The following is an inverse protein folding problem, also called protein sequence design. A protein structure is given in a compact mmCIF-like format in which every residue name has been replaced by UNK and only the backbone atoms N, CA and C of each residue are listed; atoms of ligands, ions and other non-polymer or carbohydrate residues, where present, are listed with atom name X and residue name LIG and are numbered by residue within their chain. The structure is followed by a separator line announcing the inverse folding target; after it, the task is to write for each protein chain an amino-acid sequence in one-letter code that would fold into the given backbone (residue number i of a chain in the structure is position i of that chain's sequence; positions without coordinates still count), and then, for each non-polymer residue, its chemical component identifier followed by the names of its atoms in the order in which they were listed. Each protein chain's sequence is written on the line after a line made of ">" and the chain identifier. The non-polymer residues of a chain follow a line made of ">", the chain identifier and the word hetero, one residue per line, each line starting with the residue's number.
data_IF_408529372067
#
_entry.id   IF_408529372067
#
_cell.length_a   1.000
_cell.length_b   1.000
_cell.length_c   1.000
_cell.angle_alpha   90.00
_cell.angle_beta   90.00
_cell.angle_gamma   90.00
#
_symmetry.space_group_name_H-M   'P 1'
#
loop_
_entity.id
_entity.type
_entity.pdbx_description
1 polymer ?
#
# COMPACT_ATOMS: atom_id res chain seq x y z
N UNK A 1 17.05 21.45 -51.80
CA UNK A 1 17.38 23.19 -51.36
C UNK A 1 18.51 22.60 -49.92
N UNK A 2 19.60 21.91 -49.60
CA UNK A 2 20.82 22.42 -49.59
C UNK A 2 20.66 23.17 -48.31
N UNK A 3 21.20 23.11 -47.33
CA UNK A 3 22.79 23.40 -46.94
C UNK A 3 22.74 22.98 -45.74
N UNK A 4 24.21 21.80 -45.57
CA UNK A 4 25.17 21.73 -44.73
C UNK A 4 26.06 23.20 -44.41
N UNK A 5 27.19 23.36 -43.56
CA UNK A 5 27.67 22.48 -42.83
C UNK A 5 27.77 23.51 -41.17
N UNK A 6 28.99 22.31 -40.53
CA UNK A 6 30.40 23.28 -39.88
C UNK A 6 30.52 23.41 -38.71
N UNK A 7 31.56 22.66 -37.99
CA UNK A 7 32.49 22.88 -37.61
C UNK A 7 32.63 23.48 -36.59
N UNK A 8 33.66 23.48 -35.57
CA UNK A 8 34.87 22.85 -34.77
C UNK A 8 35.27 23.08 -33.86
N UNK A 9 35.88 21.89 -32.95
CA UNK A 9 37.16 22.34 -32.12
C UNK A 9 37.00 22.94 -30.85
N UNK A 10 37.79 23.27 -29.82
CA UNK A 10 38.96 22.45 -29.30
C UNK A 10 39.62 21.95 -27.71
N UNK A 11 39.28 21.06 -27.62
CA UNK A 11 40.79 21.10 -27.23
C UNK A 11 41.24 21.50 -25.72
N UNK A 12 41.28 21.37 -24.10
CA UNK A 12 41.71 21.99 -23.53
C UNK A 12 42.30 20.86 -22.18
N UNK A 13 43.41 20.26 -22.16
CA UNK A 13 43.81 19.67 -21.33
C UNK A 13 44.63 20.36 -20.31
N UNK A 14 44.07 20.36 -18.99
CA UNK A 14 45.02 21.11 -17.61
C UNK A 14 45.55 19.50 -16.65
N UNK A 15 46.51 19.07 -17.15
CA UNK A 15 46.78 18.56 -15.45
C UNK A 15 47.83 19.64 -14.65
N UNK A 16 47.42 19.62 -13.04
CA UNK A 16 47.90 19.91 -11.98
C UNK A 16 48.10 19.54 -10.89
N UNK A 17 49.43 18.42 -10.94
CA UNK A 17 48.90 17.42 -9.66
C UNK A 17 49.77 18.59 -8.47
N UNK A 18 48.92 18.36 -7.50
CA UNK A 18 49.83 19.04 -6.01
C UNK A 18 49.41 17.67 -5.13
N UNK A 19 50.67 17.13 -5.08
CA UNK A 19 51.10 16.30 -4.03
C UNK A 19 50.64 17.18 -2.55
N UNK A 20 50.32 16.57 -1.59
CA UNK A 20 50.12 17.42 -0.32
C UNK A 20 49.96 15.58 0.57
N UNK A 21 50.59 15.85 0.78
CA UNK A 21 50.32 14.47 2.66
C UNK A 21 50.03 15.35 3.52
N UNK A 22 49.20 14.97 4.58
CA UNK A 22 48.50 15.37 5.54
C UNK A 22 48.04 13.84 6.30
N UNK A 23 48.58 13.48 7.34
CA UNK A 23 48.48 12.68 8.43
C UNK A 23 47.18 12.86 8.81
N UNK A 24 46.26 12.41 9.46
CA UNK A 24 45.37 12.00 10.55
C UNK A 24 44.08 12.18 10.51
N UNK A 25 43.39 10.77 11.01
CA UNK A 25 42.01 10.83 11.64
C UNK A 25 41.17 10.11 10.38
N UNK A 26 41.66 8.26 10.60
CA UNK A 26 40.47 7.57 9.96
C UNK A 26 39.35 7.74 11.36
N UNK A 27 38.10 8.45 10.33
CA UNK A 27 37.15 8.66 10.97
C UNK A 27 35.91 7.76 10.35
N UNK A 28 36.21 6.35 10.81
CA UNK A 28 35.16 5.22 10.50
C UNK A 28 33.93 6.09 10.60
N UNK A 29 33.53 6.52 9.07
CA UNK A 29 31.85 6.66 8.81
C UNK A 29 31.39 5.44 8.95
N UNK A 30 30.52 4.45 9.82
CA UNK A 30 29.90 3.66 9.88
C UNK A 30 28.53 3.95 8.90
N UNK A 31 28.86 3.73 7.83
CA UNK A 31 27.83 3.60 6.74
C UNK A 31 26.70 3.02 7.59
N UNK A 32 25.58 3.62 8.03
CA UNK A 32 24.46 2.88 8.44
C UNK A 32 23.61 2.70 7.21
N UNK A 33 23.73 1.07 6.17
CA UNK A 33 23.74 0.58 5.66
C UNK A 33 21.98 0.42 5.65
N UNK A 34 20.64 1.51 4.84
CA UNK A 34 19.48 1.11 5.05
C UNK A 34 19.31 -0.16 4.96
N UNK A 35 18.84 -0.93 6.02
CA UNK A 35 18.23 -1.81 6.02
C UNK A 35 16.45 -1.90 5.97
N UNK A 36 15.97 -1.88 4.49
CA UNK A 36 14.45 -1.90 4.57
C UNK A 36 13.84 -2.69 5.58
N UNK A 37 12.95 -2.04 6.14
CA UNK A 37 12.05 -3.33 7.28
C UNK A 37 11.01 -4.10 6.75
N UNK A 38 12.05 -5.71 7.02
CA UNK A 38 10.97 -6.60 6.76
C UNK A 38 9.82 -6.38 6.33
N UNK A 39 8.82 -6.57 5.77
CA UNK A 39 7.55 -6.51 5.80
C UNK A 39 7.27 -7.97 6.53
N UNK A 40 6.46 -7.92 7.57
CA UNK A 40 6.13 -9.18 8.52
C UNK A 40 4.96 -9.36 7.47
N UNK A 41 5.35 -10.86 7.21
CA UNK A 41 3.94 -11.52 6.09
C UNK A 41 2.46 -11.58 7.16
N UNK A 42 1.66 -11.69 6.40
CA UNK A 42 0.48 -11.72 7.06
C UNK A 42 0.16 -13.05 8.22
N UNK A 43 -0.08 -12.95 9.13
CA UNK A 43 -0.62 -14.46 10.28
C UNK A 43 -1.82 -15.31 9.31
N UNK A 44 -2.65 -14.34 8.51
CA UNK A 44 -3.26 -15.56 7.98
C UNK A 44 -3.55 -15.20 6.42
N UNK A 45 -3.71 -16.09 5.53
CA UNK A 45 -3.96 -15.85 4.24
C UNK A 45 -5.15 -16.83 3.78
N UNK A 46 -6.11 -16.08 2.61
CA UNK A 46 -6.89 -16.96 2.00
C UNK A 46 -7.25 -15.86 0.67
N UNK A 47 -8.18 -16.03 0.05
CA UNK A 47 -9.48 -15.62 -0.67
C UNK A 47 -10.41 -14.51 0.22
N UNK A 48 -10.96 -13.72 -0.98
CA UNK A 48 -12.22 -12.54 -0.81
C UNK A 48 -13.34 -13.57 -0.58
N UNK A 49 -14.29 -13.23 -0.20
CA UNK A 49 -15.81 -14.06 0.58
C UNK A 49 -15.49 -14.97 1.65
N UNK A 50 -13.69 -14.91 1.92
CA UNK A 50 -14.00 -16.26 2.79
C UNK A 50 -13.46 -15.32 4.02
N UNK A 51 -14.15 -16.33 5.51
CA UNK A 51 -13.30 -15.77 6.73
C UNK A 51 -12.54 -16.60 7.13
N UNK A 52 -11.65 -15.14 7.65
CA UNK A 52 -10.13 -15.31 8.01
C UNK A 52 -10.01 -15.26 9.91
N UNK A 53 -9.96 -16.18 10.17
CA UNK A 53 -9.87 -16.42 12.08
C UNK A 53 -8.40 -15.95 11.85
N UNK A 54 -8.18 -14.98 12.88
CA UNK A 54 -6.85 -14.65 14.10
C UNK A 54 -6.77 -15.63 15.15
N UNK A 55 -5.95 -16.27 15.61
CA UNK A 55 -5.54 -16.86 17.15
C UNK A 55 -5.93 -16.07 18.34
N UNK A 56 -6.37 -14.95 18.20
CA UNK A 56 -7.29 -14.10 19.35
C UNK A 56 -8.27 -14.40 19.37
N UNK A 57 -9.19 -14.81 18.61
CA UNK A 57 -10.47 -15.44 18.44
C UNK A 57 -11.51 -13.72 17.02
N UNK A 58 -10.44 -12.67 16.52
CA UNK A 58 -11.10 -11.92 15.62
C UNK A 58 -11.09 -12.97 14.30
N UNK A 59 -12.32 -12.25 13.51
CA UNK A 59 -12.56 -12.63 12.26
C UNK A 59 -12.45 -12.05 11.08
N UNK A 60 -11.85 -11.82 10.18
CA UNK A 60 -12.18 -10.80 9.02
C UNK A 60 -12.76 -11.53 7.62
N UNK A 61 -13.35 -10.87 7.14
CA UNK A 61 -13.98 -11.53 5.25
C UNK A 61 -14.40 -10.12 4.78
N UNK A 62 -13.40 -10.35 3.67
CA UNK A 62 -13.58 -9.17 2.59
C UNK A 62 -14.25 -9.89 1.49
N UNK A 63 -15.40 -8.84 1.17
CA UNK A 63 -16.01 -9.27 -0.04
C UNK A 63 -15.08 -9.31 -1.05
N UNK A 64 -15.58 -10.24 -1.93
CA UNK A 64 -15.50 -9.96 -3.75
C UNK A 64 -15.39 -8.41 -4.33
N UNK A 65 -14.28 -7.71 -4.77
CA UNK A 65 -13.53 -6.46 -4.90
C UNK A 65 -14.97 -6.40 -6.42
N UNK A 66 -15.56 -5.02 -6.67
CA UNK A 66 -16.87 -4.29 -7.34
C UNK A 66 -16.33 -3.40 -7.73
N UNK A 67 -16.77 -2.79 -9.31
CA UNK A 67 -16.21 -1.91 -10.00
C UNK A 67 -16.88 -0.41 -9.32
N UNK A 68 -15.90 0.07 -8.23
CA UNK A 68 -16.24 1.75 -7.71
C UNK A 68 -16.68 2.49 -8.63
N UNK A 69 -17.27 3.14 -8.32
CA UNK A 69 -17.79 4.69 -8.83
C UNK A 69 -17.82 5.93 -8.58
N UNK A 70 -16.54 6.55 -7.85
CA UNK A 70 -16.30 7.55 -7.18
C UNK A 70 -17.45 8.67 -7.43
N UNK A 71 -18.03 9.26 -6.02
CA UNK A 71 -19.04 10.47 -5.92
C UNK A 71 -18.02 11.93 -6.06
N UNK A 72 -18.91 12.97 -6.81
CA UNK A 72 -18.05 14.20 -6.62
C UNK A 72 -17.00 14.69 -5.82
N UNK A 73 -17.36 14.53 -4.89
CA UNK A 73 -16.64 14.93 -3.56
C UNK A 73 -15.25 13.71 -3.42
N UNK A 74 -15.13 12.95 -4.01
CA UNK A 74 -14.22 11.69 -3.91
C UNK A 74 -13.16 11.97 -4.24
N UNK A 75 -11.63 11.67 -3.10
CA UNK A 75 -10.23 11.86 -3.29
C UNK A 75 -9.67 10.66 -3.71
N UNK A 76 -8.46 10.57 -4.02
CA UNK A 76 -7.13 9.21 -4.25
C UNK A 76 -7.51 8.78 -5.15
N UNK A 77 -8.79 9.35 -6.37
CA UNK A 77 -8.39 8.56 -7.76
C UNK A 77 -7.28 9.05 -8.32
N UNK A 78 -7.06 7.82 -8.95
CA UNK A 78 -5.82 8.01 -10.12
C UNK A 78 -6.50 8.16 -11.30
N UNK A 79 -5.86 8.85 -12.06
CA UNK A 79 -6.17 8.60 -13.24
C UNK A 79 -5.71 7.30 -14.56
N UNK A 80 -6.81 6.68 -15.20
CA UNK A 80 -6.53 5.24 -16.01
C UNK A 80 -5.84 3.99 -15.00
N UNK A 81 -6.33 4.31 -13.47
CA UNK A 81 -6.81 3.00 -12.80
C UNK A 81 -7.90 2.15 -12.69
N UNK A 82 -7.98 1.49 -12.41
CA UNK A 82 -8.95 0.68 -11.93
C UNK A 82 -9.77 0.97 -10.29
N UNK A 83 -11.16 1.47 -10.23
CA UNK A 83 -11.59 1.90 -8.89
C UNK A 83 -12.17 0.65 -8.67
N UNK A 84 -11.97 -0.02 -7.71
CA UNK A 84 -12.03 -1.37 -6.67
C UNK A 84 -12.64 -0.92 -5.22
N UNK A 85 -13.97 -1.70 -5.04
CA UNK A 85 -14.68 -1.35 -4.11
C UNK A 85 -14.93 -2.42 -3.63
N UNK A 86 -14.94 -2.92 -2.20
CA UNK A 86 -15.28 -3.86 -1.17
C UNK A 86 -15.65 -3.64 0.12
N UNK A 87 -16.14 -4.85 0.99
CA UNK A 87 -16.80 -4.37 2.36
C UNK A 87 -15.70 -5.30 3.11
N UNK A 88 -14.77 -5.31 3.83
CA UNK A 88 -14.64 -5.74 5.23
C UNK A 88 -15.42 -5.59 6.31
N UNK A 89 -15.93 -7.34 6.72
CA UNK A 89 -16.92 -7.54 7.80
C UNK A 89 -15.80 -7.85 8.82
N UNK A 90 -15.72 -7.46 10.14
CA UNK A 90 -15.25 -7.84 11.31
C UNK A 90 -16.23 -8.20 12.51
N UNK A 91 -15.58 -9.92 12.68
CA UNK A 91 -16.32 -10.63 14.21
C UNK A 91 -15.46 -10.48 15.00
N UNK A 92 -15.80 -9.67 15.95
CA UNK A 92 -15.52 -9.39 17.93
C UNK A 92 -15.27 -10.88 18.42
N UNK A 93 -14.61 -12.18 18.46
CA UNK A 93 -15.12 -13.06 19.12
C UNK A 93 -13.67 -13.37 20.33
N UNK A 94 -12.79 -12.07 20.41
CA UNK A 94 -12.09 -12.13 21.37
C UNK A 94 -12.50 -11.84 22.87
N UNK A 95 -11.79 -11.84 23.74
CA UNK A 95 -12.15 -11.50 25.01
C UNK A 95 -12.06 -9.84 25.40
N UNK A 96 -11.96 -9.32 24.38
CA UNK A 96 -12.10 -7.33 24.79
C UNK A 96 -12.11 -6.79 23.66
N UNK A 97 -13.37 -5.92 24.07
CA UNK A 97 -13.43 -4.82 22.66
C UNK A 97 -11.88 -4.84 21.53
N UNK A 98 -12.33 -4.81 20.47
CA UNK A 98 -11.67 -4.82 19.51
C UNK A 98 -11.10 -3.11 19.03
N UNK A 99 -10.07 -2.28 18.82
CA UNK A 99 -9.85 -1.43 18.37
C UNK A 99 -9.14 -1.37 17.32
N UNK A 100 -9.87 -0.92 15.66
CA UNK A 100 -9.54 -0.80 14.70
C UNK A 100 -9.18 0.84 14.06
N UNK A 101 -9.28 1.48 15.25
CA UNK A 101 -9.35 3.08 14.28
C UNK A 101 -7.24 3.09 13.79
N UNK A 102 -6.91 2.06 14.09
CA UNK A 102 -5.38 2.06 13.47
C UNK A 102 -5.59 0.98 11.70
N UNK A 103 -6.56 0.99 11.99
CA UNK A 103 -6.59 -0.47 10.25
C UNK A 103 -6.03 0.36 9.21
N UNK A 104 -5.05 -0.37 8.87
CA UNK A 104 -4.96 -0.09 7.33
C UNK A 104 -4.97 -1.13 6.39
N UNK A 105 -5.35 -0.67 5.24
CA UNK A 105 -5.66 -1.50 4.04
C UNK A 105 -4.78 -1.42 3.12
N UNK A 106 -3.95 -2.23 2.47
CA UNK A 106 -3.17 -1.80 1.37
C UNK A 106 -3.47 -3.18 0.13
N UNK A 107 -3.65 -2.09 -0.75
CA UNK A 107 -3.70 -3.38 -2.20
C UNK A 107 -2.65 -3.20 -2.99
N UNK A 108 -2.35 -4.61 -3.60
CA UNK A 108 -1.18 -4.62 -4.56
C UNK A 108 -1.73 -5.35 -5.87
N UNK A 109 -1.36 -5.25 -7.14
CA UNK A 109 -1.44 -5.58 -8.42
C UNK A 109 -0.07 -6.18 -8.71
N UNK A 110 -0.16 -7.02 -10.09
CA UNK A 110 1.55 -6.75 -10.96
C UNK A 110 2.08 -5.94 -11.45
N UNK A 111 0.85 -4.68 -11.81
CA UNK A 111 1.43 -3.30 -12.12
C UNK A 111 1.57 -2.18 -11.29
N UNK A 112 1.44 -2.73 -9.46
CA UNK A 112 2.00 -1.90 -8.78
C UNK A 112 1.03 -2.25 -7.65
N UNK A 113 1.02 -0.82 -6.58
CA UNK A 113 0.43 -0.44 -5.61
C UNK A 113 -0.34 0.34 -5.66
N UNK A 114 -1.64 -0.32 -5.17
CA UNK A 114 -3.20 0.92 -5.79
C UNK A 114 -2.92 2.02 -4.73
N UNK A 115 -3.64 3.26 -4.44
CA UNK A 115 -4.10 3.77 -3.56
C UNK A 115 -5.37 4.02 -2.99
N UNK A 116 -5.58 4.47 -1.91
CA UNK A 116 -6.65 4.75 -1.26
C UNK A 116 -7.76 5.82 -1.61
N UNK A 117 -9.12 5.46 -2.06
CA UNK A 117 -10.36 6.41 -2.20
C UNK A 117 -11.17 6.57 -1.13
N UNK A 118 -11.38 7.80 -0.75
CA UNK A 118 -12.32 8.47 0.13
C UNK A 118 -13.29 9.07 -0.50
N UNK A 119 -14.74 8.50 0.16
CA UNK A 119 -15.86 9.02 -0.42
C UNK A 119 -16.68 9.09 0.62
N UNK A 120 -17.18 10.27 1.05
CA UNK A 120 -17.94 10.25 2.23
C UNK A 120 -19.87 10.36 2.08
N UNK A 121 -19.61 10.39 0.76
CA UNK A 121 -20.93 10.32 0.11
C UNK A 121 -21.53 8.75 0.21
N UNK A 122 -20.73 7.91 0.35
CA UNK A 122 -20.57 6.59 -0.16
C UNK A 122 -20.34 6.17 1.25
N UNK A 123 -19.69 6.54 2.08
CA UNK A 123 -19.09 5.85 3.50
C UNK A 123 -17.98 5.10 3.19
N UNK A 124 -17.11 5.95 2.36
CA UNK A 124 -16.02 4.77 1.82
C UNK A 124 -14.75 6.07 3.20
N UNK A 125 -14.80 5.87 4.82
CA UNK A 125 -14.37 7.08 5.54
C UNK A 125 -12.89 6.47 6.20
N UNK A 126 -12.81 5.44 5.46
CA UNK A 126 -11.27 4.77 6.13
C UNK A 126 -11.22 3.64 7.54
N UNK A 127 -10.34 3.77 8.57
CA UNK A 127 -10.86 3.01 9.57
C UNK A 127 -11.62 3.24 10.26
N UNK A 128 -12.29 2.30 11.08
CA UNK A 128 -13.68 2.86 12.14
C UNK A 128 -13.28 3.37 13.26
N UNK A 129 -13.63 4.68 13.84
CA UNK A 129 -13.24 5.22 14.91
C UNK A 129 -13.54 4.78 16.48
N UNK A 130 -15.12 3.55 16.42
CA UNK A 130 -15.23 2.87 17.42
C UNK A 130 -14.62 1.61 17.62
N UNK A 131 -14.74 1.07 18.85
CA UNK A 131 -14.30 -0.22 19.10
C UNK A 131 -15.82 -1.04 19.01
N UNK A 132 -15.13 -2.30 18.12
CA UNK A 132 -15.92 -3.66 18.17
C UNK A 132 -16.29 -4.03 19.48
N UNK A 133 -17.29 -4.33 19.72
CA UNK A 133 -17.77 -4.58 20.99
C UNK A 133 -17.47 -6.70 21.24
N UNK A 134 -17.11 -7.30 22.26
CA UNK A 134 -17.56 -8.32 21.96
C UNK A 134 -18.41 -9.34 21.45
N UNK A 135 -18.22 -10.05 20.93
CA UNK A 135 -19.12 -11.12 20.02
C UNK A 135 -20.11 -9.99 18.82
N UNK A 136 -19.53 -8.57 18.30
CA UNK A 136 -20.36 -7.68 17.54
C UNK A 136 -19.38 -8.19 16.57
N UNK A 137 -20.04 -7.61 14.61
CA UNK A 137 -19.86 -7.47 13.97
C UNK A 137 -19.98 -5.67 13.56
N UNK A 138 -18.66 -5.18 12.96
CA UNK A 138 -18.35 -4.55 12.40
C UNK A 138 -18.32 -4.41 10.43
N UNK A 139 -18.76 -3.31 9.47
CA UNK A 139 -18.81 -3.41 8.61
C UNK A 139 -18.17 -2.09 7.99
N UNK A 140 -17.00 -2.13 7.18
CA UNK A 140 -16.32 -0.98 6.46
C UNK A 140 -16.47 -1.22 5.54
N UNK A 141 -17.21 -0.35 4.57
CA UNK A 141 -16.60 -0.26 2.72
C UNK A 141 -15.34 0.61 2.86
N UNK A 142 -14.53 0.00 2.09
CA UNK A 142 -13.36 0.37 1.29
C UNK A 142 -13.55 0.57 0.07
N UNK A 143 -12.65 1.17 -0.84
CA UNK A 143 -12.59 1.55 -1.85
C UNK A 143 -11.06 1.90 -2.57
N UNK A 144 -10.08 1.38 -3.42
CA UNK A 144 -8.94 1.39 -4.11
C UNK A 144 -8.86 1.91 -5.34
N UNK A 145 -8.06 3.00 -5.41
CA UNK A 145 -7.40 2.88 -6.93
C UNK A 145 -6.92 1.97 -7.58
N UNK A 146 -6.40 0.80 -8.32
CA UNK A 146 -5.80 0.26 -8.33
C UNK A 146 -4.89 -0.02 -9.96
N UNK A 147 -3.09 0.18 -10.22
CA UNK A 147 -3.51 -0.12 -11.30
C UNK A 147 -3.25 -1.37 -12.15
N UNK A 148 -3.49 -1.76 -13.10
CA UNK A 148 -4.07 -2.86 -14.40
C UNK A 148 -5.39 -2.79 -14.73
N UNK A 149 -5.61 -4.23 -15.22
CA UNK A 149 -6.80 -4.56 -16.15
C UNK A 149 -7.71 -5.74 -15.35
N UNK A 150 -8.71 -5.31 -15.38
CA UNK A 150 -10.29 -6.40 -15.16
C UNK A 150 -9.52 -7.79 -15.32
N UNK A 151 -9.67 -8.61 -14.24
CA UNK A 151 -9.27 -9.93 -14.33
C UNK A 151 -7.31 -10.14 -13.56
N UNK A 152 -6.72 -9.08 -13.54
CA UNK A 152 -5.68 -9.20 -12.87
C UNK A 152 -5.47 -9.64 -11.50
N UNK A 153 -4.56 -10.02 -11.23
CA UNK A 153 -4.16 -10.46 -9.76
C UNK A 153 -3.98 -9.50 -8.52
N UNK A 154 -5.00 -9.69 -7.51
CA UNK A 154 -5.40 -8.48 -6.62
C UNK A 154 -4.91 -9.15 -5.31
N UNK A 155 -4.19 -8.36 -4.70
CA UNK A 155 -3.95 -8.97 -2.98
C UNK A 155 -4.36 -7.57 -2.20
N UNK A 156 -5.38 -7.83 -1.42
CA UNK A 156 -5.35 -7.26 -0.05
C UNK A 156 -4.93 -7.18 1.32
N UNK A 157 -4.25 -6.47 1.70
CA UNK A 157 -3.13 -6.62 3.17
C UNK A 157 -3.93 -5.73 4.10
N UNK A 158 -4.79 -6.52 5.18
CA UNK A 158 -5.26 -5.58 6.60
C UNK A 158 -4.06 -5.88 7.56
N UNK A 159 -3.67 -4.38 8.07
CA UNK A 159 -2.68 -3.98 9.16
C UNK A 159 -3.35 -3.10 10.11
N UNK A 160 -3.36 -3.64 11.45
CA UNK A 160 -3.48 -3.22 12.57
C UNK A 160 -2.63 -2.85 13.87
N UNK A 161 -2.84 -1.46 14.47
CA UNK A 161 -1.14 -1.30 15.12
C UNK A 161 0.07 -2.24 14.26
N UNK A 162 0.75 -1.57 13.27
CA UNK A 162 1.58 -1.64 12.72
C UNK A 162 2.03 -3.48 12.48
N UNK A 163 0.77 -4.15 12.91
CA UNK A 163 1.20 -5.72 12.56
C UNK A 163 0.01 -5.79 11.21
N UNK A 164 0.89 -6.98 10.12
CA UNK A 164 -0.17 -7.55 9.07
C UNK A 164 -0.72 -8.37 9.96
N UNK A 165 -2.37 -8.59 9.76
CA UNK A 165 -3.33 -9.71 10.54
C UNK A 165 -3.17 -10.75 9.50
N UNK A 166 -4.17 -10.18 8.18
CA UNK A 166 -4.65 -10.87 7.29
C UNK A 166 -4.29 -10.64 5.44
N UNK A 167 -3.97 -11.39 4.72
CA UNK A 167 -3.98 -10.91 3.40
C UNK A 167 -4.99 -11.57 2.11
N UNK A 168 -5.97 -11.26 1.73
CA UNK A 168 -6.76 -12.11 0.63
C UNK A 168 -6.07 -11.59 -0.72
N UNK A 169 -6.46 -12.70 -1.60
CA UNK A 169 -5.98 -13.06 -2.74
C UNK A 169 -7.54 -13.33 -3.74
N UNK A 170 -7.37 -12.63 -4.80
CA UNK A 170 -8.40 -12.62 -5.83
C UNK A 170 -7.60 -11.66 -7.26
N UNK A 171 -8.79 -11.27 -7.85
CA UNK A 171 -8.65 -10.36 -9.00
C UNK A 171 -9.51 -9.39 -9.16
N UNK A 172 -9.03 -8.07 -9.91
CA UNK A 172 -9.78 -6.85 -10.04
C UNK A 172 -10.68 -7.29 -10.93
N UNK A 173 -12.08 -6.40 -10.82
CA UNK A 173 -13.54 -6.46 -11.34
C UNK A 173 -13.35 -5.84 -12.42
#
# INVERSE_FOLDING_TARGET
>A
MRIKPLLLTAIGAAALLLSGCASGSSSSSSGTTYVPPVQESAKVTGGFDSPLSLPDGSSFTLSSPSIFTPGHFASGQLKGQKYEGFKISVVNNTKAALDLSTLIVSGQTEAGACADIFDGDQKVNGAPTEKVAIGATVEVDWALSCPGSAGSKFDVTLQNNGTNLIQATGKLA
#
